data_IF_569803935218
#
_entry.id   IF_569803935218
#
_cell.length_a   1.000
_cell.length_b   1.000
_cell.length_c   1.000
_cell.angle_alpha   90.00
_cell.angle_beta   90.00
_cell.angle_gamma   90.00
#
_symmetry.space_group_name_H-M   'P 1'
#
loop_
_entity.id
_entity.type
_entity.pdbx_description
1 polymer ?
#
# COMPACT_ATOMS: atom_id res chain seq x y z
N UNK A 1 43.34 -1.71 -57.70
CA UNK A 1 44.81 -1.90 -57.20
C UNK A 1 44.78 -1.32 -55.81
N UNK A 2 44.68 -1.63 -54.89
CA UNK A 2 44.54 -0.77 -53.57
C UNK A 2 45.63 0.07 -52.81
N UNK A 3 45.87 1.20 -52.40
CA UNK A 3 46.72 0.73 -51.30
C UNK A 3 46.10 1.01 -49.68
N UNK A 4 45.85 0.40 -48.55
CA UNK A 4 45.66 0.25 -47.20
C UNK A 4 46.88 1.89 -46.62
N UNK A 5 46.52 2.51 -45.71
CA UNK A 5 47.18 2.63 -44.61
C UNK A 5 45.97 3.73 -43.45
N UNK A 6 45.63 3.31 -42.92
CA UNK A 6 45.56 3.42 -40.85
C UNK A 6 45.69 5.11 -40.85
N UNK A 7 44.83 5.19 -39.67
CA UNK A 7 44.53 6.25 -39.26
C UNK A 7 43.66 5.94 -37.61
N UNK A 8 43.88 5.62 -36.86
CA UNK A 8 43.63 6.04 -35.59
C UNK A 8 42.05 6.17 -34.73
N UNK A 9 41.64 5.16 -33.40
CA UNK A 9 41.06 4.89 -32.86
C UNK A 9 40.73 7.03 -31.98
N UNK A 10 39.47 7.31 -31.82
CA UNK A 10 38.66 7.80 -30.66
C UNK A 10 37.25 7.05 -30.76
N UNK A 11 37.02 6.10 -30.06
CA UNK A 11 36.94 6.33 -28.36
C UNK A 11 36.10 7.79 -27.40
N UNK A 12 35.13 7.77 -27.81
CA UNK A 12 34.30 8.52 -27.14
C UNK A 12 32.86 7.61 -26.57
N UNK A 13 33.28 7.05 -25.22
CA UNK A 13 32.64 6.55 -24.73
C UNK A 13 32.86 7.03 -23.08
N UNK A 14 31.32 7.94 -23.32
CA UNK A 14 31.31 9.00 -21.73
C UNK A 14 30.21 8.70 -21.52
N UNK A 15 29.77 7.13 -21.25
CA UNK A 15 28.51 7.67 -19.75
C UNK A 15 27.21 8.47 -19.89
N UNK A 16 25.89 8.33 -20.45
CA UNK A 16 25.33 8.93 -19.81
C UNK A 16 24.99 8.69 -18.24
N UNK A 17 24.97 9.29 -17.42
CA UNK A 17 24.89 9.14 -16.05
C UNK A 17 23.31 8.84 -15.52
N UNK A 18 22.70 7.95 -15.51
CA UNK A 18 21.00 7.85 -15.45
C UNK A 18 21.80 8.25 -13.75
N UNK A 19 20.85 8.92 -13.52
CA UNK A 19 20.27 8.94 -11.53
C UNK A 19 19.72 8.10 -11.76
N UNK A 20 20.30 7.03 -11.06
CA UNK A 20 19.36 5.76 -10.48
C UNK A 20 18.20 6.80 -9.05
N UNK A 21 17.49 6.87 -10.00
CA UNK A 21 15.94 6.96 -8.45
C UNK A 21 16.17 6.03 -8.05
N UNK A 22 16.42 5.89 -6.17
CA UNK A 22 16.40 5.61 -5.11
C UNK A 22 15.07 4.80 -5.18
N UNK A 23 14.76 4.02 -5.66
CA UNK A 23 13.57 2.89 -5.57
C UNK A 23 13.48 3.05 -3.87
N UNK A 24 12.73 4.25 -3.37
CA UNK A 24 12.28 3.87 -1.58
C UNK A 24 11.41 2.81 -1.69
N UNK A 25 12.04 1.19 -1.33
CA UNK A 25 11.16 0.25 -1.14
C UNK A 25 10.36 0.26 0.22
N UNK A 26 9.69 1.32 0.07
CA UNK A 26 8.69 1.71 1.14
C UNK A 26 8.00 -0.18 1.27
N UNK A 27 8.53 -0.76 2.77
CA UNK A 27 8.00 -1.39 3.29
C UNK A 27 6.63 -1.37 3.47
N UNK A 28 5.85 -2.08 3.87
CA UNK A 28 4.24 -1.88 3.77
C UNK A 28 4.16 -1.55 5.14
N UNK A 29 3.50 0.11 4.92
CA UNK A 29 3.33 0.65 6.02
C UNK A 29 1.92 -0.09 6.49
N UNK A 30 1.60 -0.09 7.83
CA UNK A 30 0.41 -0.53 8.55
C UNK A 30 -0.17 0.48 8.45
N UNK A 31 -2.02 0.43 7.72
CA UNK A 31 -2.55 1.79 8.04
C UNK A 31 -2.98 1.86 9.45
N UNK A 32 -3.61 3.29 9.48
CA UNK A 32 -3.53 3.76 10.93
C UNK A 32 -4.68 3.24 11.28
N UNK A 33 -5.58 3.59 12.47
CA UNK A 33 -7.04 3.91 12.48
C UNK A 33 -8.00 4.72 11.89
N UNK A 34 -7.34 5.55 11.40
CA UNK A 34 -7.75 6.93 10.96
C UNK A 34 -8.25 6.28 9.82
N UNK A 35 -7.26 5.99 8.98
CA UNK A 35 -7.39 5.32 7.58
C UNK A 35 -8.12 3.80 7.15
N UNK A 36 -8.37 3.34 8.45
CA UNK A 36 -9.24 2.47 8.30
C UNK A 36 -10.95 2.79 8.91
N UNK A 37 -10.69 3.72 9.92
CA UNK A 37 -12.32 4.30 10.07
C UNK A 37 -12.63 4.99 8.34
N UNK A 38 -11.87 5.89 7.90
CA UNK A 38 -12.22 6.64 7.18
C UNK A 38 -12.73 5.77 5.87
N UNK A 39 -12.06 4.73 5.46
CA UNK A 39 -12.21 3.20 4.50
C UNK A 39 -13.85 3.00 4.70
N UNK A 40 -14.17 2.73 6.00
CA UNK A 40 -15.08 2.21 6.61
C UNK A 40 -16.42 2.92 7.03
N UNK A 41 -16.08 4.59 6.49
CA UNK A 41 -17.05 5.03 7.20
C UNK A 41 -16.93 5.59 5.35
N UNK A 42 -16.47 6.09 4.42
CA UNK A 42 -16.80 5.59 3.38
C UNK A 42 -17.50 4.27 2.63
N UNK A 43 -17.93 3.56 3.30
CA UNK A 43 -18.44 2.42 2.78
C UNK A 43 -19.73 2.82 3.56
N UNK A 44 -20.35 3.31 4.59
CA UNK A 44 -21.66 3.28 5.01
C UNK A 44 -21.94 3.14 6.04
N UNK A 45 -20.34 2.64 6.63
CA UNK A 45 -20.41 2.04 8.53
C UNK A 45 -20.41 3.03 9.15
N UNK A 46 -21.53 2.89 10.23
CA UNK A 46 -20.46 3.94 11.61
C UNK A 46 -19.81 3.33 12.58
N UNK A 47 -18.80 3.56 12.76
CA UNK A 47 -17.76 2.82 13.50
C UNK A 47 -17.97 3.04 15.13
N UNK A 48 -18.25 2.69 15.71
CA UNK A 48 -18.49 2.54 17.34
C UNK A 48 -17.03 2.46 18.09
N UNK A 49 -15.95 1.43 17.50
CA UNK A 49 -14.57 0.98 18.10
C UNK A 49 -14.05 0.67 17.58
N UNK A 50 -13.09 0.61 17.61
CA UNK A 50 -11.71 0.57 16.67
C UNK A 50 -10.65 0.37 17.15
N UNK A 51 -10.33 -0.77 17.28
CA UNK A 51 -8.78 -1.02 17.95
C UNK A 51 -8.03 -2.12 17.17
N UNK A 52 -6.40 -2.08 17.55
CA UNK A 52 -5.82 -2.73 16.66
C UNK A 52 -5.32 -4.19 17.66
N UNK A 53 -5.98 -5.18 17.08
CA UNK A 53 -5.16 -6.21 18.15
C UNK A 53 -4.98 -7.71 17.57
N UNK A 54 -3.84 -8.20 17.98
CA UNK A 54 -3.08 -9.47 17.49
C UNK A 54 -2.17 -8.81 15.98
N UNK A 55 -2.21 -7.96 15.56
CA UNK A 55 -1.59 -7.17 14.50
C UNK A 55 -2.79 -6.95 12.92
N UNK A 56 -4.07 -7.12 13.59
CA UNK A 56 -5.25 -6.79 13.01
C UNK A 56 -6.00 -5.86 13.30
N UNK A 57 -7.15 -5.30 12.44
CA UNK A 57 -7.57 -4.31 13.30
C UNK A 57 -9.49 -5.08 13.47
N UNK A 58 -9.73 -4.58 14.51
CA UNK A 58 -11.22 -5.03 14.98
C UNK A 58 -11.66 -3.74 15.36
N UNK A 59 -13.12 -3.73 14.71
CA UNK A 59 -13.61 -2.87 14.13
C UNK A 59 -15.55 -3.03 14.49
N UNK A 60 -16.13 -2.05 15.45
CA UNK A 60 -17.40 -2.60 16.12
C UNK A 60 -18.01 -1.56 15.16
N UNK A 61 -18.89 -1.43 13.70
CA UNK A 61 -19.71 -1.21 12.87
C UNK A 61 -21.04 -1.41 12.95
N UNK A 62 -22.00 -0.69 12.44
CA UNK A 62 -23.34 -0.37 13.09
C UNK A 62 -23.02 -0.13 10.89
N UNK A 63 -24.23 -0.80 10.95
CA UNK A 63 -24.84 -0.98 9.65
C UNK A 63 -25.83 0.26 9.28
N UNK A 64 -26.48 0.42 7.81
CA UNK A 64 -27.63 1.74 7.77
C UNK A 64 -28.98 1.08 8.07
N UNK A 65 -28.92 -0.36 8.60
CA UNK A 65 -30.10 -0.88 9.32
C UNK A 65 -30.38 -1.01 10.50
N UNK A 66 -29.14 -0.49 11.03
CA UNK A 66 -29.00 -0.52 12.88
C UNK A 66 -28.51 -1.33 13.34
N UNK A 67 -27.98 -2.44 12.80
CA UNK A 67 -27.38 -3.73 12.76
C UNK A 67 -25.64 -3.20 13.13
N UNK A 68 -25.36 -4.21 14.73
CA UNK A 68 -23.63 -3.92 14.73
C UNK A 68 -23.40 -5.23 14.69
N UNK A 69 -22.14 -4.85 13.85
CA UNK A 69 -21.53 -6.38 13.50
C UNK A 69 -19.81 -6.09 14.10
N UNK A 70 -18.91 -7.03 14.35
CA UNK A 70 -17.37 -6.90 14.68
C UNK A 70 -16.66 -7.65 13.02
N UNK A 71 -16.25 -6.28 12.57
CA UNK A 71 -15.44 -6.15 11.09
C UNK A 71 -14.00 -6.72 11.99
N UNK A 72 -13.47 -7.50 11.43
CA UNK A 72 -11.73 -8.18 11.82
C UNK A 72 -11.33 -7.94 10.28
N UNK A 73 -10.20 -6.68 10.13
CA UNK A 73 -9.72 -5.95 9.45
C UNK A 73 -8.21 -6.50 9.25
N UNK A 74 -7.65 -6.43 8.18
CA UNK A 74 -6.49 -6.72 7.99
C UNK A 74 -5.63 -5.27 7.82
N UNK A 75 -4.06 -5.31 8.62
CA UNK A 75 -3.54 -4.00 9.02
C UNK A 75 -2.90 -2.98 7.78
N UNK A 76 -2.38 -4.17 6.71
CA UNK A 76 -1.88 -4.13 5.63
C UNK A 76 -2.60 -3.36 4.47
N UNK A 77 -3.79 -4.12 4.51
CA UNK A 77 -4.54 -3.41 3.13
C UNK A 77 -5.59 -2.80 3.59
N UNK A 78 -6.47 -2.78 4.54
CA UNK A 78 -7.60 -2.13 5.21
C UNK A 78 -8.72 -2.73 5.28
N UNK A 79 -8.20 -4.95 4.39
CA UNK A 79 -9.60 -5.16 3.88
C UNK A 79 -10.25 -5.84 4.88
N UNK A 80 -11.67 -5.90 4.99
CA UNK A 80 -12.18 -6.68 5.53
C UNK A 80 -12.47 -8.08 5.27
N UNK A 81 -11.85 -9.09 6.68
CA UNK A 81 -11.04 -10.25 6.48
C UNK A 81 -12.61 -10.65 7.78
N UNK A 82 -13.22 -10.80 8.08
CA UNK A 82 -14.27 -11.47 8.80
C UNK A 82 -15.61 -10.37 9.24
N UNK A 83 -16.68 -10.40 9.12
CA UNK A 83 -17.50 -10.04 9.42
C UNK A 83 -18.72 -10.78 10.37
N UNK A 84 -18.69 -10.63 11.35
CA UNK A 84 -19.75 -11.07 12.51
C UNK A 84 -20.80 -10.12 13.32
N UNK A 85 -21.79 -10.82 12.90
CA UNK A 85 -23.22 -9.59 13.43
C UNK A 85 -22.86 -10.09 14.89
N UNK A 86 -23.11 -9.00 15.41
CA UNK A 86 -23.90 -9.15 17.30
C UNK A 86 -25.00 -9.55 17.01
N UNK A 87 -25.64 -10.53 18.02
CA UNK A 87 -27.12 -11.21 18.18
C UNK A 87 -27.73 -10.09 19.44
#
# INVERSE_FOLDING_TARGET
MRPITTGLLAASLLALSVPALAETTTAPVRKTLEQVATELSAKGYVIRELEMDDGHFEAKIVDAKNVISEAKIDSYTGEILRLERED
#
